data_IF_745839043895
#
_entry.id   IF_745839043895
#
_cell.length_a   1.000
_cell.length_b   1.000
_cell.length_c   1.000
_cell.angle_alpha   90.00
_cell.angle_beta   90.00
_cell.angle_gamma   90.00
#
_symmetry.space_group_name_H-M   'P 1'
#
loop_
_entity.id
_entity.type
_entity.pdbx_description
1 polymer ?
#
# COMPACT_ATOMS: atom_id res chain seq x y z
N UNK A 1 -22.98 -43.51 -5.22
CA UNK A 1 -23.30 -41.76 -4.55
C UNK A 1 -22.49 -41.11 -5.53
N UNK A 2 -22.15 -40.57 -6.70
CA UNK A 2 -22.15 -39.66 -7.35
C UNK A 2 -22.44 -37.98 -6.75
N UNK A 3 -21.82 -37.36 -6.72
CA UNK A 3 -21.77 -35.64 -6.54
C UNK A 3 -21.69 -35.18 -7.79
N UNK A 4 -22.49 -34.67 -8.56
CA UNK A 4 -22.29 -33.74 -9.98
C UNK A 4 -21.71 -32.88 -9.15
N UNK A 5 -20.66 -32.07 -9.94
CA UNK A 5 -20.39 -31.13 -9.53
C UNK A 5 -21.07 -30.01 -10.63
N UNK A 6 -21.76 -29.15 -10.00
CA UNK A 6 -22.62 -28.31 -10.60
C UNK A 6 -21.59 -27.42 -11.65
N UNK A 7 -21.93 -27.30 -12.88
CA UNK A 7 -21.43 -26.39 -13.69
C UNK A 7 -22.04 -24.65 -13.10
N UNK A 8 -21.02 -24.34 -12.42
CA UNK A 8 -20.91 -22.76 -11.88
C UNK A 8 -21.07 -22.15 -13.44
N UNK A 9 -21.76 -22.02 -13.97
CA UNK A 9 -22.10 -21.22 -15.31
C UNK A 9 -21.18 -19.56 -14.84
N UNK A 10 -19.95 -20.10 -15.64
CA UNK A 10 -19.19 -18.69 -15.97
C UNK A 10 -20.25 -17.51 -16.63
N UNK A 11 -20.94 -16.92 -15.29
CA UNK A 11 -21.72 -15.62 -15.54
C UNK A 11 -20.96 -14.68 -16.03
N UNK A 12 -20.49 -14.41 -17.40
CA UNK A 12 -19.69 -13.14 -17.81
C UNK A 12 -20.26 -11.78 -17.17
N UNK A 13 -20.31 -12.09 -15.87
CA UNK A 13 -19.96 -10.95 -14.70
C UNK A 13 -18.81 -9.68 -15.50
N UNK A 14 -19.87 -8.32 -15.68
CA UNK A 14 -19.11 -7.63 -16.37
C UNK A 14 -18.26 -7.24 -15.28
N UNK A 15 -16.69 -7.60 -15.00
CA UNK A 15 -15.74 -7.41 -14.12
C UNK A 15 -14.97 -6.33 -14.14
N UNK A 16 -15.68 -5.36 -14.86
CA UNK A 16 -15.21 -3.80 -14.78
C UNK A 16 -15.71 -3.19 -13.47
N UNK A 17 -16.56 -3.52 -12.50
CA UNK A 17 -17.25 -3.24 -11.50
C UNK A 17 -16.97 -3.92 -10.27
N UNK A 18 -15.71 -4.91 -10.80
CA UNK A 18 -15.32 -5.70 -9.43
C UNK A 18 -13.97 -4.99 -8.16
N UNK A 19 -13.86 -4.29 -8.79
CA UNK A 19 -12.64 -3.51 -7.88
C UNK A 19 -13.02 -2.11 -8.00
N UNK A 20 -12.64 -1.25 -6.68
CA UNK A 20 -12.98 -0.17 -6.35
C UNK A 20 -12.60 0.12 -4.61
N UNK A 21 -12.66 1.10 -4.44
CA UNK A 21 -12.05 1.41 -2.76
C UNK A 21 -13.12 1.02 -1.68
N UNK A 22 -12.23 -0.20 -0.89
CA UNK A 22 -12.89 -0.61 0.04
C UNK A 22 -12.68 -2.46 -0.28
N UNK A 23 -12.03 -2.43 -1.51
CA UNK A 23 -11.93 -4.01 -1.67
C UNK A 23 -10.48 -4.47 -1.55
N UNK A 24 -11.16 -5.99 -1.56
CA UNK A 24 -9.77 -6.60 -0.54
C UNK A 24 -8.57 -7.26 -2.27
N UNK A 25 -7.80 -7.11 -3.11
CA UNK A 25 -7.36 -7.86 -3.41
C UNK A 25 -6.21 -8.85 -3.43
N UNK A 26 -6.04 -9.77 -3.86
CA UNK A 26 -5.10 -11.03 -3.23
C UNK A 26 -4.34 -11.62 -4.51
N UNK A 27 -3.17 -11.07 -4.55
CA UNK A 27 -1.80 -12.10 -5.50
C UNK A 27 -1.98 -13.21 -5.18
N UNK A 28 -2.62 -13.14 -6.42
CA UNK A 28 -2.76 -14.91 -7.00
C UNK A 28 -1.24 -15.90 -6.74
N UNK A 29 -0.48 -15.60 -7.79
CA UNK A 29 0.88 -16.58 -8.24
C UNK A 29 2.00 -15.79 -8.38
N UNK A 30 3.18 -15.57 -8.56
CA UNK A 30 4.03 -15.03 -9.81
C UNK A 30 3.28 -15.33 -11.13
N UNK A 31 3.52 -14.43 -12.28
CA UNK A 31 3.55 -14.45 -13.13
C UNK A 31 4.93 -15.26 -14.03
N UNK A 32 4.29 -16.11 -14.43
CA UNK A 32 5.87 -17.52 -15.03
C UNK A 32 6.57 -16.78 -15.81
N UNK A 33 6.60 -15.73 -15.74
CA UNK A 33 7.73 -14.79 -16.94
C UNK A 33 9.31 -14.50 -16.37
N UNK A 34 10.30 -15.71 -15.86
CA UNK A 34 11.22 -15.54 -15.04
C UNK A 34 11.96 -14.30 -15.74
N UNK A 35 11.69 -13.28 -16.25
CA UNK A 35 12.87 -12.06 -16.74
C UNK A 35 12.63 -11.13 -15.93
N UNK A 36 12.05 -10.43 -15.02
CA UNK A 36 11.59 -9.16 -13.94
C UNK A 36 11.94 -9.97 -13.14
N UNK A 37 13.07 -9.27 -11.64
CA UNK A 37 12.96 -9.34 -10.54
C UNK A 37 12.14 -8.54 -9.88
N UNK A 38 10.94 -9.47 -9.59
CA UNK A 38 9.79 -9.11 -8.90
C UNK A 38 10.34 -8.70 -7.64
N UNK A 39 10.17 -7.28 -6.90
CA UNK A 39 9.67 -6.74 -5.87
C UNK A 39 9.04 -7.95 -5.02
N UNK A 40 9.74 -8.95 -4.19
CA UNK A 40 9.37 -10.02 -3.33
C UNK A 40 8.07 -9.84 -2.88
N UNK A 41 7.85 -8.45 -2.16
CA UNK A 41 7.10 -7.78 -1.45
C UNK A 41 5.22 -7.72 -1.77
N UNK A 42 5.49 -7.87 -3.71
CA UNK A 42 4.22 -8.31 -4.33
C UNK A 42 3.49 -9.42 -4.22
N UNK A 43 4.44 -10.80 -4.03
CA UNK A 43 4.12 -11.91 -4.36
C UNK A 43 3.34 -12.29 -2.72
N UNK A 44 2.00 -12.69 -3.08
CA UNK A 44 1.29 -13.44 -2.09
C UNK A 44 1.02 -11.89 -1.16
N UNK A 45 0.86 -10.93 -1.48
CA UNK A 45 0.39 -9.52 -1.10
C UNK A 45 -1.38 -9.35 -0.81
N UNK A 46 -1.85 -9.07 0.12
CA UNK A 46 -3.00 -8.63 0.22
C UNK A 46 -3.33 -7.07 0.20
N UNK A 47 -3.54 -6.52 -0.85
CA UNK A 47 -3.70 -4.68 -1.08
C UNK A 47 -5.40 -4.70 -0.98
N UNK A 48 -5.13 -3.18 -0.44
CA UNK A 48 -6.26 -3.08 -0.03
C UNK A 48 -6.65 -1.21 -0.68
N UNK A 49 -7.69 -1.23 -1.88
CA UNK A 49 -7.76 -0.57 -2.92
C UNK A 49 -8.67 0.50 -2.06
N UNK A 50 -8.39 1.96 -2.13
CA UNK A 50 -8.15 2.62 -1.06
C UNK A 50 -8.84 4.12 -3.01
N UNK A 51 -8.44 4.24 -3.75
CA UNK A 51 -8.99 4.82 -4.86
C UNK A 51 -8.95 3.99 -5.94
N UNK A 52 -10.19 3.79 -7.31
CA UNK A 52 -9.91 3.65 -8.25
C UNK A 52 -10.87 4.41 -9.48
N UNK A 53 -9.80 4.59 -10.28
CA UNK A 53 -10.26 5.91 -11.32
C UNK A 53 -9.99 5.46 -12.68
N UNK A 54 -10.79 6.00 -14.08
CA UNK A 54 -10.34 5.74 -15.34
C UNK A 54 -9.15 5.72 -15.65
N UNK A 55 -8.12 6.48 -14.62
CA UNK A 55 -6.44 6.55 -14.98
C UNK A 55 -5.51 5.76 -14.20
N UNK A 56 -5.78 5.41 -13.01
CA UNK A 56 -5.33 4.56 -11.75
C UNK A 56 -5.76 4.43 -10.86
N UNK A 57 -5.90 2.89 -10.31
CA UNK A 57 -5.69 2.23 -9.18
C UNK A 57 -4.95 2.27 -7.93
N UNK A 58 -5.17 3.14 -7.05
CA UNK A 58 -4.18 3.31 -5.60
C UNK A 58 -4.87 2.31 -4.55
N UNK A 59 -3.76 1.54 -4.03
CA UNK A 59 -3.93 0.58 -2.96
C UNK A 59 -2.63 0.50 -1.82
N UNK A 60 -2.63 0.10 -0.87
CA UNK A 60 -2.06 -0.54 0.26
C UNK A 60 -1.83 -1.72 0.74
N UNK A 61 -0.65 -2.45 0.09
CA UNK A 61 -0.12 -3.54 1.00
C UNK A 61 -0.51 -3.71 2.47
N UNK A 62 -0.89 -4.62 2.99
CA UNK A 62 -1.79 -5.09 4.24
C UNK A 62 -0.57 -6.03 5.22
N UNK A 63 -0.12 -6.98 4.02
CA UNK A 63 0.30 -8.25 5.07
C UNK A 63 2.11 -8.13 5.15
N UNK A 64 2.80 -7.34 4.90
CA UNK A 64 4.11 -6.85 4.56
C UNK A 64 4.30 -6.44 5.83
N UNK A 65 4.66 -6.91 7.35
CA UNK A 65 5.35 -6.08 8.45
C UNK A 65 6.30 -5.18 7.86
N UNK A 66 6.95 -4.17 8.83
CA UNK A 66 7.92 -3.67 8.62
C UNK A 66 8.52 -3.55 10.39
N UNK A 67 10.00 -3.40 10.35
CA UNK A 67 10.64 -3.46 11.31
C UNK A 67 10.60 -1.82 12.05
N UNK A 68 9.28 -0.92 12.11
CA UNK A 68 9.01 -0.18 12.87
C UNK A 68 7.74 -0.18 13.65
N UNK A 69 7.22 0.88 14.70
CA UNK A 69 6.10 0.55 15.40
C UNK A 69 6.06 2.35 15.79
N UNK A 70 4.53 2.66 15.70
CA UNK A 70 4.06 4.01 15.66
C UNK A 70 3.69 4.03 16.97
N UNK A 71 3.88 5.37 18.37
CA UNK A 71 3.11 5.13 19.49
C UNK A 71 2.12 5.85 19.39
N UNK A 72 0.70 5.74 19.90
CA UNK A 72 -0.44 6.31 19.33
C UNK A 72 -0.99 7.02 20.62
N UNK A 73 -0.99 8.60 20.47
CA UNK A 73 -1.79 9.30 21.65
C UNK A 73 -2.69 8.68 22.51
N UNK A 74 -3.20 7.29 22.07
CA UNK A 74 -4.54 7.14 22.63
C UNK A 74 -4.78 5.57 23.21
N UNK A 75 -3.21 5.57 22.78
CA UNK A 75 -2.96 3.77 23.44
C UNK A 75 -1.78 3.77 24.28
N UNK A 76 -1.42 2.45 24.96
CA UNK A 76 -0.80 2.08 25.82
C UNK A 76 0.33 1.81 25.00
N UNK A 77 -0.39 1.04 23.90
CA UNK A 77 0.51 -0.56 22.98
C UNK A 77 0.90 0.80 21.55
N UNK A 78 2.00 -0.03 21.33
CA UNK A 78 2.83 0.49 19.37
C UNK A 78 1.79 -0.73 18.87
N UNK A 79 1.96 0.15 17.71
CA UNK A 79 0.95 -0.19 16.57
C UNK A 79 2.19 -0.68 15.51
N UNK A 80 2.47 -1.74 15.08
CA UNK A 80 3.27 -2.32 14.15
C UNK A 80 3.27 -1.61 12.78
N UNK A 81 4.38 -0.87 12.30
CA UNK A 81 3.75 -0.71 10.83
C UNK A 81 3.81 -1.53 9.62
N UNK A 82 3.41 -1.25 8.28
CA UNK A 82 3.58 -2.15 7.22
C UNK A 82 4.25 -1.63 6.47
N UNK A 83 4.75 -2.04 5.27
CA UNK A 83 4.96 -1.65 3.92
C UNK A 83 3.89 -1.39 3.08
N UNK A 84 3.38 -0.55 2.96
CA UNK A 84 2.18 0.15 2.00
C UNK A 84 2.55 -0.30 0.54
N UNK A 85 3.98 -0.19 -0.10
CA UNK A 85 3.98 -0.22 -1.44
C UNK A 85 5.16 0.97 -1.55
N UNK A 86 6.04 0.57 -2.96
CA UNK A 86 7.29 0.67 -3.35
C UNK A 86 6.98 2.54 -4.10
N UNK A 87 5.81 2.99 -3.88
CA UNK A 87 5.44 4.21 -4.58
C UNK A 87 5.57 5.07 -3.13
N UNK A 88 6.74 5.90 -3.26
CA UNK A 88 7.02 6.99 -2.49
C UNK A 88 7.64 6.29 -1.04
N UNK A 89 8.13 4.91 -1.24
CA UNK A 89 8.71 4.44 -0.05
C UNK A 89 10.28 4.86 0.26
N UNK A 90 11.07 6.12 -0.25
CA UNK A 90 12.06 6.70 0.13
C UNK A 90 11.67 7.55 1.08
N UNK A 91 10.44 8.52 1.36
CA UNK A 91 10.18 9.66 2.52
C UNK A 91 9.82 8.89 3.75
N UNK A 92 9.67 7.43 4.06
CA UNK A 92 9.92 7.07 5.22
C UNK A 92 11.42 6.78 5.95
N UNK A 93 12.09 6.10 5.09
CA UNK A 93 13.49 5.99 5.86
C UNK A 93 14.56 7.07 5.60
N UNK A 94 13.84 8.26 4.77
CA UNK A 94 15.23 9.53 4.47
C UNK A 94 14.76 10.33 6.16
N UNK A 95 14.02 10.10 6.71
CA UNK A 95 13.73 10.98 7.82
C UNK A 95 13.19 12.76 7.23
N UNK A 96 12.98 12.89 6.38
CA UNK A 96 12.66 14.20 5.90
C UNK A 96 11.96 13.85 5.71
N UNK A 97 10.98 14.25 6.94
CA UNK A 97 9.57 15.11 7.24
C UNK A 97 10.40 16.50 7.18
N UNK A 98 10.59 16.79 6.06
CA UNK A 98 10.45 18.83 6.69
C UNK A 98 9.28 19.26 7.49
N UNK A 99 9.56 19.13 8.84
CA UNK A 99 9.59 19.90 9.79
C UNK A 99 9.05 21.62 9.18
N UNK A 100 8.65 21.86 8.03
CA UNK A 100 7.91 22.86 7.50
C UNK A 100 7.28 24.19 8.70
N UNK A 101 8.03 23.92 9.53
CA UNK A 101 7.36 24.84 10.73
C UNK A 101 8.09 25.93 10.71
N UNK A 102 7.75 26.93 9.95
CA UNK A 102 8.21 28.07 9.28
C UNK A 102 9.21 28.85 10.82
N UNK A 103 10.36 28.50 11.07
CA UNK A 103 10.99 29.83 11.84
C UNK A 103 11.21 30.73 11.08
N UNK A 104 11.19 31.99 11.43
CA UNK A 104 10.86 33.41 10.76
C UNK A 104 12.33 33.81 10.71
N UNK A 105 13.21 33.73 9.19
CA UNK A 105 14.32 34.59 9.21
C UNK A 105 14.49 35.91 9.78
N UNK A 106 14.93 36.48 10.77
CA UNK A 106 15.27 37.43 11.42
C UNK A 106 16.47 37.58 11.01
N UNK A 107 17.20 38.09 10.09
CA UNK A 107 19.17 38.29 9.59
C UNK A 107 18.87 39.50 10.02
N UNK A 108 19.80 39.92 11.44
CA UNK A 108 19.99 41.28 12.20
C UNK A 108 21.27 41.38 11.39
N UNK A 109 21.55 41.66 10.67
CA UNK A 109 22.88 42.40 10.39
C UNK A 109 22.85 43.72 11.45
N UNK A 110 24.22 43.22 12.34
CA UNK A 110 24.83 44.72 12.67
C UNK A 110 25.93 45.17 12.19
N UNK A 111 26.16 45.96 11.27
CA UNK A 111 27.33 46.27 11.04
C UNK A 111 27.81 47.50 11.64
N UNK A 112 28.19 47.62 13.08
CA UNK A 112 29.36 48.95 13.58
C UNK A 112 30.29 48.93 14.28
#
# INVERSE_FOLDING_TARGET
DGRSYGDVEAASRDTRNLIGPGTLVRAKSHISNDVLLYEQEIIRSLVLVLADTPDETVGIILNHPLAAAIECLEGESLIPCRYGGPVDSQAWKAGSFHDDDGADEEILDDQS
#
